data_IF_520176404560
#
_entry.id   IF_520176404560
#
_cell.length_a   1.000
_cell.length_b   1.000
_cell.length_c   1.000
_cell.angle_alpha   90.00
_cell.angle_beta   90.00
_cell.angle_gamma   90.00
#
_symmetry.space_group_name_H-M   'P 1'
#
loop_
_entity.id
_entity.type
_entity.pdbx_description
1 polymer ?
#
# COMPACT_ATOMS: atom_id res chain seq x y z
N UNK A 1 0.22 -8.15 23.92
CA UNK A 1 0.77 -8.33 22.06
C UNK A 1 0.01 -9.39 21.38
N UNK A 2 -0.80 -8.46 20.83
CA UNK A 2 -1.46 -9.62 20.38
C UNK A 2 -0.99 -10.09 18.94
N UNK A 3 -1.36 -11.39 18.79
CA UNK A 3 -0.91 -12.11 17.59
C UNK A 3 -1.96 -12.75 16.52
N UNK A 4 -2.33 -12.33 15.21
CA UNK A 4 -3.16 -12.78 14.39
C UNK A 4 -2.12 -14.38 13.50
N UNK A 5 -2.85 -15.25 12.62
CA UNK A 5 -2.31 -16.57 12.51
C UNK A 5 -3.34 -16.50 11.40
N UNK A 6 -3.32 -16.97 10.35
CA UNK A 6 -4.01 -18.41 9.18
C UNK A 6 -2.94 -18.57 8.27
N UNK A 7 -3.46 -19.46 7.29
CA UNK A 7 -2.64 -20.40 6.16
C UNK A 7 -2.90 -18.99 5.02
N UNK A 8 -2.02 -18.90 4.56
CA UNK A 8 -1.54 -17.77 3.39
C UNK A 8 -2.67 -18.20 2.28
N UNK A 9 -3.12 -17.29 1.62
CA UNK A 9 -3.73 -17.46 0.14
C UNK A 9 -3.20 -16.67 -0.72
N UNK A 10 -3.69 -16.77 -2.32
CA UNK A 10 -2.95 -15.85 -3.36
C UNK A 10 -3.79 -14.61 -2.98
N UNK A 11 -4.74 -13.81 -2.45
CA UNK A 11 -5.09 -12.53 -2.23
C UNK A 11 -4.36 -12.05 -1.30
N UNK A 12 -3.73 -12.83 -0.14
CA UNK A 12 -2.38 -12.20 0.73
C UNK A 12 -1.20 -12.27 -0.03
N UNK A 13 -0.56 -13.16 -0.70
CA UNK A 13 0.87 -13.16 -1.64
C UNK A 13 0.18 -12.08 -2.82
N UNK A 14 -0.93 -11.60 -3.08
CA UNK A 14 -1.26 -10.66 -3.98
C UNK A 14 -0.79 -9.39 -3.92
N UNK A 15 -1.28 -9.23 -2.66
CA UNK A 15 -1.53 -7.79 -1.89
C UNK A 15 0.03 -7.51 -1.40
N UNK A 16 0.67 -8.34 -0.82
CA UNK A 16 1.87 -8.65 -0.63
C UNK A 16 2.84 -7.97 -1.38
N UNK A 17 3.05 -8.19 -2.48
CA UNK A 17 3.79 -8.40 -3.58
C UNK A 17 3.01 -6.76 -4.08
N UNK A 18 2.28 -6.62 -4.67
CA UNK A 18 1.69 -4.65 -4.84
C UNK A 18 1.65 -4.42 -3.52
N UNK A 19 1.82 -4.31 -2.52
CA UNK A 19 2.42 -3.48 -1.34
C UNK A 19 4.28 -3.17 -1.26
N UNK A 20 4.48 -3.86 -1.68
CA UNK A 20 6.26 -3.93 -1.77
C UNK A 20 6.70 -3.76 -2.73
N UNK A 21 5.30 -3.22 -4.01
CA UNK A 21 5.91 -2.38 -4.88
C UNK A 21 6.59 -0.74 -4.69
N UNK A 22 5.25 -0.91 -3.93
CA UNK A 22 5.03 0.96 -3.60
C UNK A 22 5.19 1.41 -2.26
N UNK A 23 5.40 0.48 -1.26
CA UNK A 23 5.63 0.88 0.03
C UNK A 23 7.02 1.34 0.60
N UNK A 24 7.63 1.98 0.36
CA UNK A 24 8.48 2.79 0.66
C UNK A 24 9.02 2.64 1.87
N UNK A 25 8.23 2.25 3.11
CA UNK A 25 8.82 1.88 4.51
C UNK A 25 9.73 1.09 5.04
N UNK A 26 10.82 1.76 5.49
CA UNK A 26 12.17 1.08 6.32
C UNK A 26 11.54 0.07 6.35
N UNK A 27 11.08 -0.53 7.72
CA UNK A 27 10.37 -1.96 8.05
C UNK A 27 9.21 -2.45 6.58
N UNK A 28 9.86 -3.37 6.43
CA UNK A 28 9.44 -3.96 5.25
C UNK A 28 8.85 -5.48 5.32
N UNK A 29 8.97 -5.59 6.75
CA UNK A 29 8.20 -6.85 7.41
C UNK A 29 6.74 -6.91 7.44
N UNK A 30 6.17 -8.33 7.40
CA UNK A 30 4.57 -8.09 7.40
C UNK A 30 4.01 -7.86 8.83
N UNK A 31 4.76 -7.42 9.62
CA UNK A 31 4.48 -6.98 11.18
C UNK A 31 4.06 -4.95 10.63
N UNK A 32 5.40 -4.60 10.00
CA UNK A 32 5.18 -3.22 10.11
C UNK A 32 4.00 -3.11 8.88
N UNK A 33 3.64 -3.87 8.15
CA UNK A 33 2.59 -3.35 6.91
C UNK A 33 1.51 -3.76 7.61
N UNK A 34 1.45 -4.69 8.45
CA UNK A 34 -0.01 -4.99 9.42
C UNK A 34 -0.49 -3.59 10.13
N UNK A 35 0.58 -3.18 10.90
CA UNK A 35 0.58 -2.30 11.52
C UNK A 35 0.12 -0.85 11.35
N UNK A 36 0.74 -0.53 10.27
CA UNK A 36 0.28 0.68 9.17
C UNK A 36 -0.97 0.38 8.45
N UNK A 37 -1.06 -0.91 8.01
CA UNK A 37 -2.91 -1.22 7.62
C UNK A 37 -4.19 -0.65 8.77
N UNK A 38 -3.76 -1.11 9.82
CA UNK A 38 -4.15 -0.88 11.20
C UNK A 38 -4.47 0.67 11.25
N UNK A 39 -3.51 1.66 11.53
CA UNK A 39 -3.52 3.13 11.45
C UNK A 39 -4.22 3.44 10.25
N UNK A 40 -3.97 3.07 8.97
CA UNK A 40 -5.06 3.33 7.76
C UNK A 40 -6.32 2.97 7.83
N UNK A 41 -6.55 1.67 8.35
CA UNK A 41 -7.87 1.31 8.71
C UNK A 41 -9.04 2.27 9.78
N UNK A 42 -8.24 2.53 10.95
CA UNK A 42 -8.76 3.15 12.04
C UNK A 42 -9.38 4.37 11.28
N UNK A 43 -8.83 4.82 10.86
CA UNK A 43 -9.06 6.38 10.07
C UNK A 43 -10.10 6.32 9.38
N UNK A 44 -10.93 4.83 9.02
CA UNK A 44 -11.79 4.85 7.33
C UNK A 44 -13.60 5.21 8.45
N UNK A 45 -14.30 5.57 7.98
CA UNK A 45 -15.82 5.93 8.06
C UNK A 45 -16.28 3.99 7.90
N UNK A 46 -17.39 3.89 8.70
CA UNK A 46 -18.43 2.81 8.12
C UNK A 46 -18.64 2.29 6.83
N UNK A 47 -19.01 3.10 6.08
CA UNK A 47 -19.43 3.41 4.40
C UNK A 47 -18.44 3.28 3.79
N UNK A 48 -16.78 3.34 4.28
CA UNK A 48 -15.93 2.92 3.54
C UNK A 48 -15.32 1.48 3.63
N UNK A 49 -15.43 1.06 4.66
CA UNK A 49 -15.21 -0.21 5.33
C UNK A 49 -16.58 -1.26 4.60
N UNK A 50 -17.33 -0.37 4.60
CA UNK A 50 -18.43 -1.42 3.49
C UNK A 50 -18.10 -1.44 1.81
N UNK A 51 -17.53 -0.10 1.63
CA UNK A 51 -16.91 -0.13 -0.38
C UNK A 51 -15.94 -0.94 -0.27
N UNK A 52 -15.02 -0.46 0.44
CA UNK A 52 -13.55 -1.83 0.56
C UNK A 52 -13.63 -2.93 0.49
N UNK A 53 -14.51 -3.89 1.17
CA UNK A 53 -15.03 -4.73 1.66
C UNK A 53 -15.65 -5.61 0.18
N UNK A 54 -16.50 -4.63 -0.48
CA UNK A 54 -17.20 -5.10 -1.95
C UNK A 54 -15.98 -4.75 -2.82
N UNK A 55 -15.04 -3.79 -2.85
CA UNK A 55 -14.10 -3.92 -3.59
C UNK A 55 -12.61 -5.15 -3.67
N UNK A 56 -12.77 -5.30 -2.66
CA UNK A 56 -11.77 -6.71 -2.11
C UNK A 56 -12.76 -8.08 -2.65
N UNK A 57 -13.75 -8.28 -2.89
CA UNK A 57 -14.18 -9.12 -3.70
C UNK A 57 -14.26 -9.19 -5.02
N UNK A 58 -14.48 -8.08 -5.24
CA UNK A 58 -14.05 -7.62 -7.14
C UNK A 58 -12.20 -7.59 -7.31
N UNK A 59 -11.62 -7.71 -6.51
CA UNK A 59 -10.14 -7.46 -5.99
C UNK A 59 -9.86 -9.41 -6.83
N UNK A 60 -10.34 -9.75 -5.93
CA UNK A 60 -9.44 -11.04 -5.46
C UNK A 60 -10.20 -11.87 -6.92
N UNK A 61 -10.77 -11.59 -7.21
CA UNK A 61 -11.15 -11.84 -8.93
C UNK A 61 -10.42 -11.49 -10.55
N UNK A 62 -9.45 -11.04 -9.68
CA UNK A 62 -8.61 -10.78 -10.49
C UNK A 62 -7.32 -11.18 -10.38
N UNK A 63 -6.83 -11.94 -9.21
CA UNK A 63 -5.40 -12.58 -8.93
C UNK A 63 -5.18 -13.60 -10.07
N UNK A 64 -3.77 -13.23 -10.20
CA UNK A 64 -3.55 -14.32 -11.35
C UNK A 64 -3.52 -16.00 -10.52
N UNK A 65 -3.59 -16.73 -11.22
CA UNK A 65 -3.72 -18.41 -10.87
C UNK A 65 -2.51 -19.08 -9.80
N UNK A 66 -1.35 -18.17 -10.59
CA UNK A 66 -0.14 -19.09 -10.53
C UNK A 66 0.19 -17.93 -9.37
N UNK A 67 -0.14 -17.15 -8.81
CA UNK A 67 0.31 -16.14 -7.77
C UNK A 67 0.87 -16.71 -6.40
N UNK A 68 2.28 -16.97 -5.76
CA UNK A 68 2.76 -17.23 -5.08
C UNK A 68 2.19 -16.59 -3.87
N UNK A 69 2.22 -17.32 -2.76
CA UNK A 69 1.42 -16.88 -1.39
C UNK A 69 2.42 -18.33 -0.04
N UNK A 70 2.48 -17.40 0.73
CA UNK A 70 3.33 -18.26 2.12
C UNK A 70 2.17 -19.38 2.54
N UNK A 71 2.86 -20.57 2.66
CA UNK A 71 1.93 -21.40 3.28
C UNK A 71 0.90 -21.11 4.35
N UNK A 72 1.83 -20.32 5.55
CA UNK A 72 1.29 -19.57 6.74
C UNK A 72 1.65 -18.23 6.54
N UNK A 73 0.70 -17.56 7.61
CA UNK A 73 0.95 -16.15 7.67
C UNK A 73 1.02 -15.74 9.42
N UNK A 74 1.95 -15.25 9.82
CA UNK A 74 1.56 -14.52 11.40
C UNK A 74 2.01 -12.99 11.24
N UNK A 75 1.09 -12.36 11.77
CA UNK A 75 1.32 -11.19 11.80
C UNK A 75 1.32 -10.32 13.95
N UNK A 76 2.25 -9.68 14.08
CA UNK A 76 2.10 -9.44 15.71
C UNK A 76 1.33 -7.73 15.28
N UNK A 77 0.80 -7.69 16.26
CA UNK A 77 0.61 -6.13 16.56
C UNK A 77 1.36 -5.51 17.69
N UNK A 78 1.54 -4.35 17.41
CA UNK A 78 2.35 -3.63 18.09
C UNK A 78 1.80 -3.21 19.22
N UNK A 79 2.39 -2.93 20.72
CA UNK A 79 1.51 -2.60 21.91
C UNK A 79 0.95 -1.58 22.00
N UNK A 80 1.55 0.05 21.33
CA UNK A 80 1.04 0.96 21.30
C UNK A 80 -0.53 0.94 20.32
N UNK A 81 -0.36 -0.31 19.44
CA UNK A 81 -1.32 -0.15 18.19
C UNK A 81 -2.73 -1.07 18.94
N UNK A 82 -2.92 -1.86 20.24
CA UNK A 82 -3.52 -3.04 20.59
C UNK A 82 -5.13 -2.45 20.76
N UNK A 83 -5.48 -1.14 20.95
CA UNK A 83 -6.78 -0.59 21.66
C UNK A 83 -6.98 -0.29 20.30
N UNK A 84 -5.98 0.57 19.26
CA UNK A 84 -6.68 0.87 17.38
C UNK A 84 -7.06 -0.14 16.88
N UNK A 85 -6.61 -1.80 17.41
CA UNK A 85 -6.68 -2.91 16.04
C UNK A 85 -7.91 -3.45 17.04
N UNK A 86 -8.37 -3.24 18.52
CA UNK A 86 -9.54 -3.37 18.70
C UNK A 86 -10.90 -2.49 18.20
N UNK A 87 -10.29 -1.51 18.23
CA UNK A 87 -11.51 -0.78 17.50
C UNK A 87 -11.95 -1.03 16.17
N UNK A 88 -10.46 -1.30 15.24
CA UNK A 88 -10.61 -1.60 13.84
C UNK A 88 -11.70 -2.88 14.03
N UNK A 89 -11.51 -3.84 14.44
CA UNK A 89 -12.11 -5.13 14.33
C UNK A 89 -13.50 -5.24 14.83
N UNK A 90 -13.94 -4.21 15.48
CA UNK A 90 -15.72 -3.29 16.20
C UNK A 90 -16.28 -3.23 14.60
N UNK A 91 -15.15 -1.42 14.61
CA UNK A 91 -15.75 -1.45 13.49
C UNK A 91 -15.97 -1.81 12.28
N UNK A 92 -15.29 -3.04 11.60
CA UNK A 92 -15.19 -3.80 10.55
C UNK A 92 -16.42 -4.75 10.82
N UNK A 93 -16.41 -5.34 11.71
CA UNK A 93 -18.03 -6.10 11.87
C UNK A 93 -18.71 -5.36 12.15
N UNK A 94 -18.95 -4.22 12.82
CA UNK A 94 -20.20 -3.47 12.54
C UNK A 94 -20.96 -2.92 11.09
N UNK A 95 -19.87 -2.41 10.69
CA UNK A 95 -19.96 -1.69 8.99
C UNK A 95 -20.02 -3.34 8.38
N UNK A 96 -19.93 -4.33 8.11
CA UNK A 96 -20.42 -5.34 8.04
C UNK A 96 -21.18 -6.64 8.20
N UNK A 97 -22.21 -5.69 9.59
CA UNK A 97 -23.11 -7.11 10.21
C UNK A 97 -22.52 -8.82 9.91
N UNK A 98 -21.04 -8.40 10.71
CA UNK A 98 -20.90 -9.79 11.01
C UNK A 98 -20.87 -10.10 12.58
N UNK A 99 -21.00 -11.49 12.79
CA UNK A 99 -21.24 -12.18 14.32
C UNK A 99 -19.66 -12.29 14.39
N UNK A 100 -18.54 -12.84 13.29
CA UNK A 100 -17.54 -13.05 13.93
C UNK A 100 -16.52 -12.99 12.49
N UNK A 101 -15.22 -11.88 12.69
CA UNK A 101 -14.10 -11.66 11.49
C UNK A 101 -13.21 -12.36 11.94
N UNK A 102 -13.36 -13.45 10.50
CA UNK A 102 -12.15 -14.22 10.05
C UNK A 102 -10.83 -13.70 9.98
N UNK A 103 -9.69 -14.64 10.64
CA UNK A 103 -8.69 -14.11 11.10
C UNK A 103 -7.92 -13.29 9.50
N UNK A 104 -8.11 -14.80 8.02
CA UNK A 104 -7.97 -14.11 6.81
C UNK A 104 -8.47 -13.24 6.30
N UNK A 105 -9.83 -13.39 6.51
CA UNK A 105 -10.59 -12.28 5.60
C UNK A 105 -10.41 -10.59 6.18
N UNK A 106 -9.89 -10.86 7.53
CA UNK A 106 -9.35 -9.55 8.73
C UNK A 106 -8.21 -8.80 7.77
N UNK A 107 -6.67 -9.57 7.58
CA UNK A 107 -5.86 -9.37 7.09
C UNK A 107 -5.79 -9.18 6.11
N UNK A 108 -6.65 -9.86 4.86
CA UNK A 108 -6.67 -9.87 3.40
C UNK A 108 -7.68 -7.98 3.30
N UNK A 109 -8.80 -7.86 4.29
CA UNK A 109 -9.29 -6.42 4.00
C UNK A 109 -8.06 -5.31 4.56
N UNK A 110 -8.01 -5.67 5.83
CA UNK A 110 -6.68 -4.33 6.30
C UNK A 110 -5.27 -4.20 5.15
N UNK A 111 -5.14 -5.18 4.82
CA UNK A 111 -3.66 -5.02 3.51
C UNK A 111 -4.51 -4.70 2.55
N UNK A 112 -5.89 -4.83 2.03
CA UNK A 112 -6.23 -4.04 0.94
C UNK A 112 -6.52 -2.73 0.83
N UNK A 113 -6.85 -2.46 2.00
CA UNK A 113 -7.38 -0.61 2.46
C UNK A 113 -6.36 -0.04 2.50
N UNK A 114 -4.81 -0.82 2.41
CA UNK A 114 -3.60 -0.27 3.25
C UNK A 114 -3.03 -0.06 1.61
N UNK A 115 -3.31 -0.98 0.79
CA UNK A 115 -2.92 -0.56 -0.74
C UNK A 115 -3.82 0.50 -1.83
N UNK A 116 -5.17 0.54 -1.46
CA UNK A 116 -5.60 1.46 -1.48
C UNK A 116 -4.85 2.79 -1.03
N UNK A 117 -4.66 3.10 0.28
CA UNK A 117 -4.16 4.47 1.00
C UNK A 117 -2.54 4.59 0.25
N UNK A 118 -2.13 3.83 -0.18
CA UNK A 118 -0.91 3.63 -0.66
C UNK A 118 -1.13 4.07 -2.05
N UNK A 119 -2.07 3.78 -2.82
CA UNK A 119 -2.30 3.98 -4.51
C UNK A 119 -2.77 5.57 -4.59
N UNK A 120 -3.52 6.18 -3.45
CA UNK A 120 -4.02 7.15 -3.33
C UNK A 120 -2.75 8.05 -3.04
N UNK A 121 -1.99 7.99 -1.93
CA UNK A 121 -0.89 8.58 -1.91
C UNK A 121 0.40 8.74 -2.84
N UNK A 122 0.49 7.69 -3.54
CA UNK A 122 1.15 7.73 -5.27
C UNK A 122 0.40 8.83 -6.39
N UNK A 123 -0.69 8.95 -6.32
CA UNK A 123 -1.57 9.49 -7.22
C UNK A 123 -1.65 10.86 -6.95
N UNK A 124 -1.54 11.21 -5.17
CA UNK A 124 -1.55 12.39 -4.80
C UNK A 124 0.30 13.00 -5.38
N UNK A 125 1.32 12.23 -5.39
CA UNK A 125 2.37 12.85 -5.85
C UNK A 125 2.44 13.11 -7.19
N UNK A 126 1.65 11.93 -7.77
CA UNK A 126 1.91 12.47 -9.39
C UNK A 126 0.82 13.20 -9.70
N UNK A 127 -0.55 13.84 -8.78
CA UNK A 127 -1.58 15.07 -9.07
C UNK A 127 -1.06 16.50 -8.83
N UNK A 128 -0.59 16.44 -7.82
CA UNK A 128 0.34 17.27 -6.83
C UNK A 128 1.38 18.67 -8.23
N UNK A 129 0.51 18.64 -9.34
CA UNK A 129 0.95 19.55 -10.14
C UNK A 129 0.38 20.56 -9.48
N UNK A 130 0.90 21.46 -8.24
CA UNK A 130 0.39 22.55 -7.64
C UNK A 130 1.01 23.10 -6.72
N UNK A 131 2.61 23.24 -6.58
CA UNK A 131 2.97 24.89 -6.47
C UNK A 131 4.17 25.25 -7.50
N UNK A 132 4.78 25.95 -8.28
CA UNK A 132 5.65 26.13 -8.33
C UNK A 132 6.87 26.80 -7.39
N UNK A 133 7.55 25.70 -6.31
CA UNK A 133 8.47 25.78 -5.43
C UNK A 133 9.67 25.50 -6.81
N UNK A 134 10.88 26.68 -6.84
CA UNK A 134 12.06 26.45 -6.86
C UNK A 134 12.63 25.47 -6.44
N UNK A 135 12.34 24.07 -7.22
CA UNK A 135 13.43 22.79 -6.57
C UNK A 135 14.74 23.25 -6.47
N UNK A 136 15.16 22.71 -5.18
CA UNK A 136 16.91 23.24 -4.95
C UNK A 136 17.49 22.14 -5.95
N UNK A 137 19.10 22.17 -6.33
CA UNK A 137 19.66 21.42 -6.74
C UNK A 137 19.89 19.83 -6.53
N UNK A 138 19.57 19.61 -4.70
CA UNK A 138 19.26 17.86 -4.16
C UNK A 138 18.18 17.59 -4.39
N UNK A 139 17.06 18.52 -4.62
CA UNK A 139 15.65 17.99 -4.93
C UNK A 139 15.61 17.72 -6.36
N UNK A 140 16.25 18.45 -7.53
CA UNK A 140 15.87 17.71 -8.86
C UNK A 140 16.80 16.77 -8.91
N UNK A 141 18.08 16.63 -7.98
CA UNK A 141 18.75 15.02 -7.80
C UNK A 141 17.99 14.12 -7.93
N UNK A 142 17.07 14.06 -6.42
CA UNK A 142 16.64 13.37 -6.10
C UNK A 142 15.29 12.57 -7.14
N UNK A 143 14.68 13.56 -7.69
CA UNK A 143 13.28 13.02 -8.30
C UNK A 143 13.78 12.96 -9.44
N UNK A 144 14.72 13.19 -10.23
CA UNK A 144 15.61 12.09 -11.29
C UNK A 144 15.96 11.15 -11.10
N UNK A 145 16.19 10.50 -9.79
CA UNK A 145 16.93 9.51 -9.46
C UNK A 145 15.82 8.61 -9.24
N UNK A 146 15.07 8.73 -8.91
CA UNK A 146 13.86 8.19 -8.85
C UNK A 146 12.89 7.77 -9.98
N UNK A 147 12.37 8.98 -11.00
CA UNK A 147 12.14 8.81 -11.98
C UNK A 147 12.89 7.56 -12.98
N UNK A 148 14.63 7.67 -13.24
CA UNK A 148 15.43 6.72 -13.73
C UNK A 148 15.19 5.30 -12.93
N UNK A 149 14.74 5.13 -11.73
CA UNK A 149 15.05 4.40 -10.87
C UNK A 149 12.91 2.89 -11.13
N UNK A 150 12.36 4.17 -11.90
CA UNK A 150 11.04 3.29 -11.95
C UNK A 150 10.61 3.03 -13.45
N UNK A 151 11.59 3.63 -14.20
CA UNK A 151 12.03 2.95 -15.22
C UNK A 151 10.43 2.42 -16.33
N UNK A 152 9.76 3.29 -16.22
CA UNK A 152 8.70 3.14 -17.21
C UNK A 152 8.94 3.50 -18.58
N UNK A 153 7.87 2.78 -19.50
CA UNK A 153 7.94 3.08 -20.78
C UNK A 153 7.71 4.28 -21.49
N UNK A 154 6.48 5.10 -20.53
CA UNK A 154 5.77 6.60 -20.79
C UNK A 154 6.88 7.53 -19.85
N UNK A 155 8.11 7.15 -19.20
CA UNK A 155 8.71 8.55 -18.85
C UNK A 155 10.35 8.66 -19.72
N UNK A 156 10.28 7.44 -20.72
CA UNK A 156 11.17 7.60 -21.79
C UNK A 156 11.22 8.84 -22.33
N UNK A 157 10.82 9.13 -22.67
CA UNK A 157 10.78 9.96 -23.65
C UNK A 157 11.62 11.38 -23.10
N UNK A 158 11.01 11.89 -21.85
CA UNK A 158 11.23 13.24 -20.55
C UNK A 158 13.01 12.60 -20.44
N UNK A 159 13.20 11.08 -20.22
CA UNK A 159 14.36 10.77 -19.55
C UNK A 159 15.58 11.27 -20.97
N UNK A 160 15.30 11.02 -21.68
CA UNK A 160 16.21 11.38 -23.72
C UNK A 160 15.90 12.89 -24.02
N UNK A 161 15.15 13.76 -22.99
CA UNK A 161 14.92 15.34 -23.24
C UNK A 161 16.18 16.17 -21.91
N UNK A 162 16.03 15.24 -21.33
CA UNK A 162 16.16 15.70 -19.53
C UNK A 162 18.36 15.10 -19.97
N UNK A 163 18.94 14.12 -20.69
CA UNK A 163 19.74 13.63 -21.20
C UNK A 163 20.75 14.70 -22.23
N UNK A 164 19.58 14.97 -23.28
CA UNK A 164 20.05 15.77 -24.08
C UNK A 164 20.40 17.18 -23.66
N UNK A 165 19.64 17.62 -22.59
CA UNK A 165 19.64 19.18 -21.70
C UNK A 165 21.36 18.78 -21.27
N UNK A 166 21.48 18.21 -20.73
CA UNK A 166 22.81 18.02 -19.94
C UNK A 166 23.90 17.92 -20.52
N UNK A 167 23.93 16.81 -21.86
CA UNK A 167 25.31 17.00 -22.62
C UNK A 167 25.09 18.38 -23.42
N UNK A 168 24.28 19.15 -23.84
CA UNK A 168 24.41 20.46 -24.51
C UNK A 168 24.88 21.20 -23.48
N UNK A 169 24.99 21.34 -22.09
CA UNK A 169 25.48 21.94 -20.78
C UNK A 169 27.32 21.87 -20.96
N UNK A 170 27.68 20.66 -21.23
CA UNK A 170 29.11 20.04 -21.10
C UNK A 170 29.75 21.22 -22.38
N UNK A 171 29.18 22.18 -22.63
CA UNK A 171 29.75 23.46 -23.38
C UNK A 171 30.21 24.10 -22.69
#
# INVERSE_FOLDING_TARGET
MIKRSCKGSSCIGFLEGKINEIDYNSDTSRNGKFNRAIVKTQNCTLEELKTYSKELKKFKNKIPKDTGFPTALQVTVDEELEDAFTEVEENVMSALDLTTLQTRYEIELLWFIYLCELQKDVMKVGAEKERKEDLTGPEMVKRLVEILMLNREQDKEVIEEVKSALLKWEV
#
